data_IF_237064340003
#
_entry.id   IF_237064340003
#
_cell.length_a   1.000
_cell.length_b   1.000
_cell.length_c   1.000
_cell.angle_alpha   90.00
_cell.angle_beta   90.00
_cell.angle_gamma   90.00
#
_symmetry.space_group_name_H-M   'P 1'
#
loop_
_entity.id
_entity.type
_entity.pdbx_description
1 polymer ?
#
# COMPACT_ATOMS: atom_id res chain seq x y z
N UNK A 1 -23.07 3.03 23.29
CA UNK A 1 -21.54 3.52 23.43
C UNK A 1 -21.46 5.23 23.85
N UNK A 2 -20.46 5.86 24.54
CA UNK A 2 -20.46 7.04 24.87
C UNK A 2 -20.28 7.62 23.74
N UNK A 3 -21.21 8.67 23.38
CA UNK A 3 -21.38 9.69 22.20
C UNK A 3 -19.44 10.33 21.90
N UNK A 4 -18.82 10.65 23.10
CA UNK A 4 -17.34 11.14 22.78
C UNK A 4 -16.88 10.10 21.93
N UNK A 5 -16.36 8.79 21.99
CA UNK A 5 -16.06 8.02 21.31
C UNK A 5 -15.82 7.53 19.76
N UNK A 6 -17.78 7.58 19.61
CA UNK A 6 -17.60 8.21 18.19
C UNK A 6 -17.07 9.33 17.08
N UNK A 7 -17.65 10.64 17.66
CA UNK A 7 -16.74 11.64 17.36
C UNK A 7 -15.17 11.86 16.77
N UNK A 8 -14.62 10.94 18.10
CA UNK A 8 -13.03 10.51 18.18
C UNK A 8 -12.79 10.08 16.68
N UNK A 9 -13.28 8.60 16.42
CA UNK A 9 -13.05 8.00 15.63
C UNK A 9 -13.61 8.69 14.42
N UNK A 10 -13.97 9.72 14.15
CA UNK A 10 -14.41 10.27 12.52
C UNK A 10 -13.17 11.19 12.24
N UNK A 11 -12.72 12.03 13.59
CA UNK A 11 -11.92 12.77 13.22
C UNK A 11 -10.46 12.11 12.98
N UNK A 12 -10.23 11.21 13.75
CA UNK A 12 -8.81 10.35 13.79
C UNK A 12 -9.25 9.79 11.87
N UNK A 13 -10.09 9.40 11.22
CA UNK A 13 -10.40 8.44 9.89
C UNK A 13 -9.88 9.56 9.07
N UNK A 14 -10.82 10.71 9.15
CA UNK A 14 -10.61 12.37 8.11
C UNK A 14 -9.27 12.46 8.10
N UNK A 15 -8.58 12.47 9.78
CA UNK A 15 -6.89 12.84 9.30
C UNK A 15 -5.81 11.97 9.07
N UNK A 16 -6.73 10.80 9.36
CA UNK A 16 -5.62 9.91 8.71
C UNK A 16 -5.35 9.72 6.92
N UNK A 17 -6.77 9.42 6.60
CA UNK A 17 -7.29 10.15 4.87
C UNK A 17 -6.75 11.11 4.33
N UNK A 18 -6.65 12.21 4.89
CA UNK A 18 -6.03 13.31 4.77
C UNK A 18 -4.27 13.64 4.73
N UNK A 19 -4.16 12.98 5.38
CA UNK A 19 -2.18 12.67 5.63
C UNK A 19 -1.87 11.84 4.64
N UNK A 20 -2.51 10.73 4.35
CA UNK A 20 -2.29 9.89 3.44
C UNK A 20 -1.94 10.48 1.89
N UNK A 21 -3.20 11.48 1.90
CA UNK A 21 -3.46 12.04 1.03
C UNK A 21 -1.99 13.55 0.30
N UNK A 22 -2.08 14.07 1.70
CA UNK A 22 -1.01 14.74 1.16
C UNK A 22 0.59 13.89 1.12
N UNK A 23 0.86 12.37 1.75
CA UNK A 23 1.99 11.98 1.12
C UNK A 23 2.12 11.89 0.11
N UNK A 24 0.90 11.22 -0.72
CA UNK A 24 0.98 10.82 -1.76
C UNK A 24 1.37 11.78 -2.92
N UNK A 25 0.60 12.77 -3.26
CA UNK A 25 0.67 14.01 -3.37
C UNK A 25 2.22 14.79 -3.01
N UNK A 26 2.53 15.07 -2.23
CA UNK A 26 4.11 14.83 -1.69
C UNK A 26 5.89 13.97 -2.25
N UNK A 27 4.97 12.80 -2.64
CA UNK A 27 5.73 11.84 -3.49
C UNK A 27 5.66 12.03 -4.79
N UNK A 28 4.11 12.33 -4.86
CA UNK A 28 4.08 13.06 -6.91
C UNK A 28 4.57 13.94 -7.40
N UNK A 29 4.89 15.53 -6.46
CA UNK A 29 5.36 16.19 -6.87
C UNK A 29 7.21 16.17 -6.68
N UNK A 30 7.96 15.16 -5.87
CA UNK A 30 9.01 15.26 -5.68
C UNK A 30 9.69 13.68 -6.54
N UNK A 31 8.79 13.22 -7.90
CA UNK A 31 9.45 12.54 -8.24
C UNK A 31 9.44 10.99 -8.06
N UNK A 32 9.13 10.81 -6.76
CA UNK A 32 9.89 9.71 -6.35
C UNK A 32 8.42 8.34 -5.72
N UNK A 33 7.41 8.66 -6.38
CA UNK A 33 6.18 7.67 -6.15
C UNK A 33 6.56 6.33 -6.43
N UNK A 34 7.39 6.47 -7.72
CA UNK A 34 7.61 4.92 -8.19
C UNK A 34 8.57 3.97 -7.13
N UNK A 35 8.75 5.09 -6.16
CA UNK A 35 9.18 4.25 -5.26
C UNK A 35 8.28 3.04 -4.28
N UNK A 36 7.26 3.24 -4.30
CA UNK A 36 5.92 3.20 -3.58
C UNK A 36 4.87 2.28 -4.76
N UNK A 37 4.78 3.03 -5.72
CA UNK A 37 3.51 2.87 -6.66
C UNK A 37 4.29 2.61 -8.48
N UNK A 38 3.52 1.69 -8.91
CA UNK A 38 3.92 1.86 -10.08
C UNK A 38 3.47 3.46 -11.06
N UNK A 39 4.36 4.06 -12.11
CA UNK A 39 3.92 5.32 -12.35
C UNK A 39 3.32 5.30 -13.49
N UNK A 40 3.01 4.45 -13.60
CA UNK A 40 2.15 4.46 -15.38
C UNK A 40 0.54 4.21 -14.48
N UNK A 41 0.36 4.24 -12.97
CA UNK A 41 -1.07 3.71 -12.67
C UNK A 41 -1.17 4.61 -11.36
N UNK A 42 -0.03 5.86 -11.04
CA UNK A 42 -0.27 6.64 -10.47
C UNK A 42 -0.82 7.86 -10.08
N UNK A 43 -1.62 8.18 -11.65
CA UNK A 43 -2.51 9.13 -12.01
C UNK A 43 -3.94 8.60 -10.99
N UNK A 44 -4.08 7.61 -10.90
CA UNK A 44 -5.10 7.22 -10.41
C UNK A 44 -4.91 7.68 -8.83
N UNK A 45 -3.96 7.22 -8.31
CA UNK A 45 -3.98 7.31 -6.62
C UNK A 45 -3.77 8.83 -6.23
N UNK A 46 -2.85 9.54 -6.95
CA UNK A 46 -3.04 11.15 -7.13
C UNK A 46 -4.34 11.75 -7.16
N UNK A 47 -5.42 11.76 -8.14
CA UNK A 47 -6.31 12.09 -8.46
C UNK A 47 -7.62 11.59 -7.22
N UNK A 48 -7.60 10.59 -6.99
CA UNK A 48 -7.79 10.04 -5.14
C UNK A 48 -7.57 11.16 -4.43
N UNK A 49 -6.47 11.02 -4.20
CA UNK A 49 -5.50 12.02 -3.40
C UNK A 49 -6.86 13.25 -3.17
N UNK A 50 -6.42 13.93 -4.08
CA UNK A 50 -7.08 15.54 -4.48
C UNK A 50 -8.88 15.48 -3.91
N UNK A 51 -9.42 13.81 -4.35
CA UNK A 51 -10.92 13.91 -3.73
C UNK A 51 -10.74 13.83 -2.88
N UNK A 52 -9.72 13.07 -1.79
CA UNK A 52 -9.88 13.00 -0.29
C UNK A 52 -9.34 14.28 0.66
N UNK A 53 -8.82 15.32 -0.10
CA UNK A 53 -8.75 16.40 0.35
C UNK A 53 -9.85 17.11 0.42
N UNK A 54 -10.76 17.45 -0.74
CA UNK A 54 -11.98 18.19 -0.63
C UNK A 54 -12.88 17.48 -0.15
N UNK A 55 -12.80 16.06 0.14
CA UNK A 55 -13.95 15.49 1.33
C UNK A 55 -13.80 15.85 2.70
N UNK A 56 -12.65 15.60 2.78
CA UNK A 56 -11.90 15.94 4.30
C UNK A 56 -12.78 17.13 4.45
N UNK A 57 -12.45 18.37 3.38
CA UNK A 57 -12.58 20.37 3.97
C UNK A 57 -14.06 20.12 3.97
N UNK A 58 -14.79 19.56 3.40
CA UNK A 58 -16.05 19.22 3.05
C UNK A 58 -16.77 19.13 4.27
N UNK A 59 -15.87 17.67 4.74
CA UNK A 59 -16.73 17.14 5.73
C UNK A 59 -16.77 17.86 7.24
N UNK A 60 -15.65 19.40 7.29
CA UNK A 60 -15.35 19.85 8.63
C UNK A 60 -16.37 20.94 8.08
N UNK A 61 -17.74 21.12 7.44
CA UNK A 61 -18.96 21.78 7.30
C UNK A 61 -19.58 21.32 6.95
N UNK A 62 -20.07 20.00 7.60
CA UNK A 62 -21.14 19.29 7.59
C UNK A 62 -21.87 19.35 8.63
N UNK A 63 -22.64 19.71 9.15
CA UNK A 63 -23.37 19.47 10.79
C UNK A 63 -24.22 18.32 10.70
N UNK A 64 -23.83 17.39 11.48
CA UNK A 64 -24.18 15.95 11.59
C UNK A 64 -25.53 16.24 12.66
N UNK A 65 -26.66 16.36 12.34
CA UNK A 65 -27.85 16.19 12.67
C UNK A 65 -28.31 15.17 13.63
N UNK A 66 -28.45 15.30 14.84
CA UNK A 66 -28.64 13.81 15.68
C UNK A 66 -29.53 13.76 15.02
N UNK A 67 -29.75 12.02 14.73
CA UNK A 67 -30.65 11.65 14.70
C UNK A 67 -31.49 10.89 15.51
N UNK A 68 -32.68 11.76 16.20
CA UNK A 68 -33.20 11.07 16.70
C UNK A 68 -33.57 9.53 17.44
N UNK A 69 -33.30 9.24 18.52
CA UNK A 69 -33.64 7.58 18.73
C UNK A 69 -35.18 7.59 18.45
N UNK A 70 -34.99 6.44 17.52
CA UNK A 70 -36.84 5.72 16.96
C UNK A 70 -36.50 5.43 18.67
N UNK A 71 -37.27 5.51 19.70
CA UNK A 71 -37.69 4.54 20.65
C UNK A 71 -39.19 4.02 19.67
N UNK A 72 -38.74 2.28 19.73
CA UNK A 72 -39.84 1.59 19.41
C UNK A 72 -40.94 1.69 20.75
N UNK A 73 -42.15 2.16 20.56
CA UNK A 73 -42.97 2.34 21.35
C UNK A 73 -43.65 0.80 21.41
N UNK A 74 -42.66 -0.57 22.36
CA UNK A 74 -43.50 -1.60 22.30
C UNK A 74 -45.22 -1.63 22.84
N UNK A 75 -46.43 -1.24 22.16
CA UNK A 75 -47.39 -1.58 22.71
C UNK A 75 -47.78 -3.09 23.23
N UNK A 76 -48.15 -2.41 24.81
CA UNK A 76 -48.85 -3.58 26.06
C UNK A 76 -50.32 -3.95 25.91
N UNK A 77 -50.33 -5.15 25.03
CA UNK A 77 -51.35 -5.86 24.55
C UNK A 77 -51.76 -6.61 25.88
N UNK A 78 -52.65 -5.49 26.70
CA UNK A 78 -52.92 -6.19 28.29
C UNK A 78 -55.18 -6.05 27.94
N UNK A 79 -55.39 -7.44 28.07
CA UNK A 79 -56.76 -7.42 28.45
C UNK A 79 -58.27 -7.26 27.79
N UNK A 80 -58.52 -7.94 26.80
CA UNK A 80 -59.91 -7.47 26.54
C UNK A 80 -60.88 -8.60 27.78
N UNK A 81 -61.78 -7.80 29.13
CA UNK A 81 -62.95 -8.45 29.33
C UNK A 81 -63.81 -6.92 29.92
N UNK A 82 -64.88 -7.55 28.87
CA UNK A 82 -66.21 -6.49 29.26
C UNK A 82 -66.70 -6.28 30.49
N UNK A 83 -67.72 -5.21 30.76
CA UNK A 83 -68.56 -4.79 31.85
C UNK A 83 -69.58 -5.00 32.52
N UNK A 84 -69.46 -5.06 33.71
CA UNK A 84 -71.34 -5.76 34.22
C UNK A 84 -71.32 -4.36 35.26
N UNK A 85 -72.02 -3.31 35.40
CA UNK A 85 -73.12 -2.92 36.97
C UNK A 85 -72.61 -2.76 37.91
N UNK A 86 -73.30 -1.67 38.93
CA UNK A 86 -72.52 -0.92 39.83
C UNK A 86 -73.22 -1.79 41.66
N UNK A 87 -72.32 -1.04 42.45
CA UNK A 87 -72.95 -1.03 43.64
C UNK A 87 -71.38 -0.10 44.94
N UNK A 88 -72.42 0.56 45.53
CA UNK A 88 -71.65 0.97 46.93
C UNK A 88 -70.70 1.78 47.04
N UNK A 89 -70.41 2.60 48.12
CA UNK A 89 -70.14 3.17 49.02
C UNK A 89 -68.30 3.51 48.53
N UNK A 90 -68.40 4.88 49.44
CA UNK A 90 -66.95 5.62 49.53
C UNK A 90 -66.86 4.93 50.83
N UNK A 91 -65.68 5.47 51.85
CA UNK A 91 -64.80 7.00 51.86
C UNK A 91 -63.16 6.60 51.95
N UNK A 92 -63.08 7.81 52.40
CA UNK A 92 -61.31 8.06 52.91
C UNK A 92 -59.80 8.31 52.30
N UNK A 93 -60.28 9.66 51.49
CA UNK A 93 -59.18 10.48 51.91
C UNK A 93 -57.52 10.41 51.79
N UNK A 94 -56.94 10.71 50.88
CA UNK A 94 -55.74 11.41 51.75
C UNK A 94 -54.84 11.88 50.38
N UNK A 95 -54.55 13.07 50.43
CA UNK A 95 -53.49 14.49 50.05
C UNK A 95 -52.47 14.12 49.76
N UNK A 96 -51.93 13.70 48.55
CA UNK A 96 -50.82 14.92 48.27
C UNK A 96 -50.76 15.51 47.00
N UNK A 97 -50.50 16.71 46.52
CA UNK A 97 -50.47 17.03 45.70
C UNK A 97 -48.41 16.53 44.95
N UNK A 98 -48.60 16.67 43.93
CA UNK A 98 -47.54 16.28 42.57
C UNK A 98 -46.26 18.25 43.04
N UNK A 99 -45.38 17.43 43.74
CA UNK A 99 -44.10 18.51 43.38
C UNK A 99 -43.00 17.68 42.69
N UNK A 100 -42.91 17.40 41.36
CA UNK A 100 -41.79 16.80 41.25
C UNK A 100 -40.83 18.14 41.29
N UNK A 101 -39.45 17.85 41.96
CA UNK A 101 -38.77 18.73 41.88
C UNK A 101 -37.53 18.79 40.39
N UNK A 102 -37.44 19.33 39.98
CA UNK A 102 -36.46 19.67 38.86
C UNK A 102 -34.68 19.70 39.48
N UNK A 103 -34.29 18.53 39.33
CA UNK A 103 -33.02 18.78 39.31
C UNK A 103 -32.32 18.54 38.39
N UNK A 104 -31.88 19.91 38.32
CA UNK A 104 -30.49 20.50 37.26
C UNK A 104 -29.68 19.10 37.20
N UNK A 105 -29.25 18.46 36.07
CA UNK A 105 -28.22 17.91 35.85
C UNK A 105 -27.16 18.37 35.48
N UNK A 106 -25.97 18.47 36.00
CA UNK A 106 -24.69 19.18 36.03
C UNK A 106 -24.56 18.68 34.39
N UNK A 107 -24.33 19.43 33.36
CA UNK A 107 -23.79 19.51 31.83
C UNK A 107 -22.11 19.08 32.17
N UNK A 108 -21.82 17.97 31.04
CA UNK A 108 -20.56 17.50 30.75
C UNK A 108 -19.53 18.30 29.92
N UNK A 109 -18.55 18.62 30.54
CA UNK A 109 -17.90 20.25 30.28
C UNK A 109 -17.13 19.69 29.03
N UNK A 110 -17.37 20.26 28.09
CA UNK A 110 -16.85 20.19 26.64
C UNK A 110 -14.84 20.23 26.93
N UNK A 111 -14.05 20.44 27.29
CA UNK A 111 -13.30 20.92 27.47
C UNK A 111 -12.07 19.98 27.52
N UNK A 112 -12.51 18.82 27.67
CA UNK A 112 -11.66 17.55 27.51
C UNK A 112 -11.43 17.38 26.45
N UNK A 113 -12.72 17.36 25.17
CA UNK A 113 -13.22 16.53 24.04
C UNK A 113 -12.32 17.21 23.07
N UNK A 114 -12.09 18.58 23.23
CA UNK A 114 -11.68 20.11 22.34
C UNK A 114 -9.75 19.32 22.78
N UNK A 115 -8.91 19.53 23.99
CA UNK A 115 -7.89 18.80 23.96
C UNK A 115 -7.53 17.36 23.71
N UNK A 116 -8.24 16.67 23.28
CA UNK A 116 -8.06 15.51 22.88
C UNK A 116 -8.00 15.42 21.22
N UNK A 117 -9.06 16.27 21.03
CA UNK A 117 -9.18 16.40 19.15
C UNK A 117 -7.98 17.32 18.70
N UNK A 118 -7.38 18.52 19.56
CA UNK A 118 -6.11 18.96 19.28
C UNK A 118 -4.68 18.57 19.43
N UNK A 119 -4.63 17.05 20.44
CA UNK A 119 -3.43 16.10 20.16
C UNK A 119 -3.69 15.49 18.92
N UNK A 120 -4.29 14.86 18.59
CA UNK A 120 -4.50 14.17 17.64
C UNK A 120 -4.43 15.00 16.27
N UNK A 121 -4.77 16.02 15.97
CA UNK A 121 -4.10 16.85 15.09
C UNK A 121 -3.05 17.15 14.97
N UNK A 122 -2.59 17.18 16.10
CA UNK A 122 -0.61 17.72 16.18
C UNK A 122 0.20 16.48 15.90
N UNK A 123 -0.51 15.56 16.64
CA UNK A 123 0.45 14.32 16.06
C UNK A 123 0.15 13.66 14.39
N UNK A 124 -0.51 13.72 13.85
CA UNK A 124 -1.19 13.45 12.48
C UNK A 124 -0.15 14.40 11.82
N UNK A 125 -0.53 15.74 12.27
CA UNK A 125 0.54 16.79 11.33
C UNK A 125 2.29 16.39 11.88
N UNK A 126 2.64 16.41 12.35
CA UNK A 126 3.48 15.90 12.77
C UNK A 126 4.40 14.87 12.18
N UNK A 127 3.38 13.38 12.04
CA UNK A 127 3.54 12.23 10.93
C UNK A 127 3.76 12.72 9.23
N UNK A 128 2.92 13.61 9.28
CA UNK A 128 2.94 13.93 7.68
C UNK A 128 4.63 14.96 7.06
N UNK A 129 4.33 15.76 8.35
CA UNK A 129 5.82 16.41 8.05
C UNK A 129 7.08 15.34 8.63
N UNK A 130 7.56 14.69 9.44
CA UNK A 130 8.26 13.72 9.59
C UNK A 130 8.25 12.65 8.38
N UNK A 131 6.98 12.69 7.79
CA UNK A 131 7.01 11.74 6.48
C UNK A 131 7.88 12.69 5.13
N UNK A 132 7.40 13.91 5.73
CA UNK A 132 8.13 14.58 4.16
C UNK A 132 9.56 14.86 4.62
N UNK A 133 9.89 15.17 5.61
CA UNK A 133 11.28 15.15 6.14
C UNK A 133 12.46 14.09 6.03
N UNK A 134 12.14 13.33 6.38
CA UNK A 134 13.00 11.61 6.23
C UNK A 134 12.78 11.38 4.69
N UNK A 135 14.18 11.00 4.11
CA UNK A 135 14.02 10.69 2.87
C UNK A 135 13.19 9.32 2.89
N UNK A 136 12.66 9.02 1.93
CA UNK A 136 12.02 8.04 0.94
C UNK A 136 13.04 7.04 0.57
N UNK A 137 12.66 5.75 1.41
CA UNK A 137 13.90 5.09 0.74
C UNK A 137 12.94 3.81 0.11
N UNK A 138 14.09 3.37 -1.35
CA UNK A 138 13.98 1.90 -1.25
C UNK A 138 13.94 0.51 -1.22
N UNK A 139 13.31 -0.45 -1.61
CA UNK A 139 13.22 -1.77 -1.02
C UNK A 139 14.97 -2.34 -0.67
N UNK A 140 15.69 -2.28 -0.08
CA UNK A 140 16.84 -2.67 -0.01
C UNK A 140 17.05 -3.74 -0.38
N UNK A 141 18.21 -4.16 -1.58
CA UNK A 141 19.27 -5.49 -2.17
C UNK A 141 18.58 -6.21 -1.30
N UNK A 142 18.57 -6.30 -0.18
CA UNK A 142 18.78 -7.09 1.03
C UNK A 142 17.07 -8.05 1.14
N UNK A 143 16.13 -7.02 1.13
CA UNK A 143 15.11 -7.31 0.94
C UNK A 143 14.11 -8.08 -0.29
N UNK A 144 14.70 -7.91 -1.16
CA UNK A 144 14.76 -8.43 -2.13
C UNK A 144 15.59 -9.98 -2.73
N UNK A 145 16.88 -10.11 -1.74
CA UNK A 145 17.38 -11.26 -1.13
C UNK A 145 16.35 -12.31 -0.55
N UNK A 146 15.48 -11.59 0.56
CA UNK A 146 14.80 -12.57 0.66
C UNK A 146 13.66 -12.91 0.34
N UNK A 147 13.54 -12.42 -1.01
CA UNK A 147 12.29 -12.65 -1.19
C UNK A 147 12.63 -13.89 -2.60
N UNK A 148 13.70 -14.10 -2.93
CA UNK A 148 14.25 -14.85 -4.52
C UNK A 148 13.82 -16.31 -3.71
N UNK A 149 13.03 -16.37 -4.80
CA UNK A 149 12.19 -18.08 -4.83
C UNK A 149 12.55 -18.91 -5.85
N UNK A 150 12.81 -18.16 -6.73
CA UNK A 150 13.18 -18.86 -8.26
C UNK A 150 12.12 -18.89 -9.35
N UNK A 151 11.04 -18.37 -8.67
CA UNK A 151 9.88 -18.24 -9.41
C UNK A 151 10.01 -16.94 -10.63
N UNK A 152 9.36 -17.19 -11.97
CA UNK A 152 9.02 -16.28 -12.90
C UNK A 152 8.50 -15.01 -11.92
N UNK A 153 9.28 -13.66 -12.35
CA UNK A 153 8.49 -12.61 -11.85
C UNK A 153 6.45 -12.60 -12.73
N UNK A 154 5.96 -11.90 -12.34
CA UNK A 154 4.82 -11.99 -12.56
C UNK A 154 4.54 -10.25 -13.50
N UNK A 155 4.68 -10.55 -14.28
CA UNK A 155 4.59 -9.44 -15.25
C UNK A 155 3.33 -8.54 -15.38
N UNK A 156 3.40 -6.75 -15.46
CA UNK A 156 2.87 -5.87 -16.38
C UNK A 156 2.07 -6.41 -17.54
N UNK A 157 0.94 -5.94 -17.80
CA UNK A 157 0.31 -6.38 -19.33
C UNK A 157 1.24 -5.66 -20.51
N UNK A 158 2.04 -4.83 -20.09
CA UNK A 158 2.55 -4.12 -21.51
C UNK A 158 4.02 -5.13 -21.74
N UNK A 159 4.74 -5.42 -20.41
CA UNK A 159 5.89 -6.21 -20.90
C UNK A 159 5.20 -8.00 -21.12
N UNK A 160 4.13 -8.33 -20.99
CA UNK A 160 3.20 -9.94 -21.44
C UNK A 160 3.07 -9.43 -23.32
N UNK A 161 2.95 -8.29 -23.43
CA UNK A 161 2.45 -8.18 -24.29
C UNK A 161 3.63 -7.71 -25.55
N UNK A 162 5.06 -7.27 -25.00
CA UNK A 162 6.27 -7.01 -25.46
C UNK A 162 7.18 -8.85 -25.78
N UNK A 163 6.93 -9.62 -24.54
CA UNK A 163 7.16 -10.64 -24.63
C UNK A 163 6.37 -11.61 -25.85
N UNK A 164 4.93 -11.52 -26.26
CA UNK A 164 3.84 -12.29 -27.13
C UNK A 164 4.71 -11.18 -28.82
N UNK A 165 5.39 -10.21 -28.58
CA UNK A 165 6.03 -9.34 -30.21
C UNK A 165 7.40 -9.69 -30.34
N UNK A 166 8.07 -10.76 -29.30
CA UNK A 166 9.74 -11.07 -29.04
C UNK A 166 10.84 -11.24 -30.43
N UNK A 167 9.92 -10.45 -31.15
CA UNK A 167 10.97 -10.30 -32.88
C UNK A 167 12.31 -8.94 -32.20
N UNK A 168 11.63 -7.91 -31.19
CA UNK A 168 12.84 -6.67 -30.97
C UNK A 168 12.76 -7.28 -30.08
N UNK A 169 14.02 -7.50 -28.46
CA UNK A 169 14.42 -7.60 -27.34
C UNK A 169 15.65 -6.51 -26.72
N UNK A 170 15.52 -5.56 -28.06
CA UNK A 170 16.57 -4.50 -27.33
C UNK A 170 16.17 -4.00 -26.36
N UNK A 171 15.21 -3.65 -25.80
CA UNK A 171 14.19 -3.24 -24.70
C UNK A 171 13.83 -3.91 -23.21
N UNK A 172 14.35 -4.85 -23.53
CA UNK A 172 14.35 -5.75 -22.50
C UNK A 172 14.78 -5.80 -21.13
N UNK A 173 14.24 -5.76 -20.22
CA UNK A 173 14.96 -5.58 -19.31
C UNK A 173 15.39 -6.89 -17.84
N UNK A 174 15.51 -6.78 -16.76
CA UNK A 174 15.42 -7.84 -16.46
C UNK A 174 14.51 -8.92 -15.56
N UNK A 175 13.24 -8.17 -15.50
CA UNK A 175 11.77 -8.52 -15.29
C UNK A 175 11.59 -9.02 -16.74
N UNK A 176 11.42 -9.24 -18.16
CA UNK A 176 11.38 -9.60 -19.05
C UNK A 176 12.05 -10.75 -19.01
N UNK A 177 13.36 -10.66 -19.32
CA UNK A 177 14.52 -11.64 -19.54
C UNK A 177 14.48 -12.67 -18.31
N UNK A 178 13.81 -12.34 -17.01
CA UNK A 178 13.68 -13.63 -16.41
C UNK A 178 12.60 -14.44 -16.74
N UNK A 179 11.41 -13.73 -16.97
CA UNK A 179 10.28 -14.22 -17.81
C UNK A 179 10.68 -14.94 -18.69
N UNK A 180 11.29 -14.78 -19.61
CA UNK A 180 11.54 -15.55 -20.64
C UNK A 180 12.61 -17.02 -20.61
N UNK A 181 13.21 -16.82 -19.53
CA UNK A 181 13.88 -17.75 -19.46
C UNK A 181 13.72 -18.73 -18.36
N UNK A 182 12.32 -18.25 -17.69
CA UNK A 182 11.52 -19.47 -16.63
C UNK A 182 10.75 -20.05 -17.69
N UNK A 183 9.89 -19.10 -18.75
CA UNK A 183 8.83 -19.91 -19.65
C UNK A 183 9.36 -20.58 -21.09
N UNK A 184 10.61 -19.76 -21.71
CA UNK A 184 10.56 -20.18 -22.80
C UNK A 184 10.95 -21.75 -22.78
N UNK A 185 10.07 -22.53 -24.11
CA UNK A 185 10.78 -23.97 -24.48
C UNK A 185 11.65 -23.97 -25.60
N UNK A 186 12.32 -22.95 -25.98
CA UNK A 186 13.05 -22.60 -27.19
C UNK A 186 14.30 -21.67 -26.52
N UNK A 187 14.98 -22.53 -26.17
CA UNK A 187 16.18 -21.28 -25.86
C UNK A 187 17.19 -20.75 -26.76
N UNK A 188 16.98 -21.61 -27.80
CA UNK A 188 18.25 -21.58 -28.75
C UNK A 188 18.01 -20.33 -29.82
N UNK A 189 16.89 -19.91 -29.62
CA UNK A 189 16.29 -18.97 -30.65
C UNK A 189 16.84 -17.02 -29.85
N UNK A 190 17.38 -17.24 -28.54
CA UNK A 190 17.70 -16.19 -28.10
C UNK A 190 19.10 -15.87 -27.63
N UNK A 191 19.95 -17.01 -28.53
CA UNK A 191 21.80 -17.26 -27.97
C UNK A 191 21.93 -16.29 -29.16
N UNK A 192 23.01 -15.45 -28.75
CA UNK A 192 23.47 -14.88 -29.37
C UNK A 192 22.89 -13.51 -29.34
N UNK A 193 21.95 -13.32 -28.41
CA UNK A 193 21.08 -11.61 -28.65
C UNK A 193 21.72 -10.83 -27.41
N UNK A 194 22.50 -9.60 -28.09
CA UNK A 194 22.36 -8.38 -27.01
C UNK A 194 22.09 -8.37 -25.82
N UNK A 195 22.34 -7.96 -24.64
CA UNK A 195 21.43 -7.20 -23.87
C UNK A 195 23.03 -6.82 -22.89
N UNK A 196 21.60 -5.30 -22.18
CA UNK A 196 22.26 -4.41 -21.82
C UNK A 196 21.52 -4.23 -20.42
N UNK A 197 21.91 -4.82 -18.90
CA UNK A 197 20.74 -5.17 -18.42
C UNK A 197 22.22 -4.65 -16.89
N UNK A 198 21.16 -4.00 -15.88
CA UNK A 198 21.58 -3.29 -15.12
C UNK A 198 20.85 -3.62 -13.31
N UNK A 199 21.86 -4.15 -12.78
CA UNK A 199 20.69 -4.91 -11.64
C UNK A 199 21.94 -5.10 -10.23
N UNK A 200 21.34 -5.46 -9.06
CA UNK A 200 22.44 -5.85 -8.23
C UNK A 200 22.84 -7.38 -7.83
N UNK A 201 23.95 -7.97 -7.65
CA UNK A 201 24.06 -9.15 -7.70
C UNK A 201 23.84 -9.83 -6.48
N UNK A 202 23.30 -11.32 -6.61
CA UNK A 202 22.58 -12.61 -5.90
C UNK A 202 23.65 -13.21 -6.21
N UNK A 203 23.96 -13.95 -5.08
CA UNK A 203 25.02 -14.71 -4.96
C UNK A 203 23.93 -16.14 -5.75
N UNK A 204 24.12 -17.45 -6.43
CA UNK A 204 23.82 -18.48 -6.62
C UNK A 204 24.72 -19.22 -5.75
N UNK A 205 24.39 -20.14 -4.93
CA UNK A 205 24.98 -20.87 -3.98
C UNK A 205 25.82 -21.82 -4.60
N UNK A 206 26.25 -22.04 -6.07
CA UNK A 206 26.90 -23.11 -6.82
C UNK A 206 28.32 -21.74 -7.64
N UNK A 207 29.11 -22.26 -7.86
CA UNK A 207 30.78 -21.71 -7.70
C UNK A 207 30.52 -21.07 -8.94
N UNK A 208 30.10 -21.02 -10.04
CA UNK A 208 29.96 -20.94 -11.67
C UNK A 208 29.25 -19.91 -12.42
N UNK A 209 28.77 -18.25 -11.02
CA UNK A 209 28.45 -17.59 -11.54
C UNK A 209 27.85 -16.53 -10.51
N UNK A 210 27.17 -15.83 -10.93
CA UNK A 210 26.04 -14.79 -10.04
C UNK A 210 24.34 -14.76 -10.80
N UNK A 211 23.70 -14.21 -10.14
CA UNK A 211 22.57 -13.80 -10.10
C UNK A 211 22.11 -12.45 -10.68
N UNK A 212 21.98 -11.60 -12.05
CA UNK A 212 21.87 -10.38 -11.58
C UNK A 212 20.03 -10.08 -11.67
N UNK A 213 20.04 -9.15 -10.44
CA UNK A 213 18.63 -9.15 -9.58
C UNK A 213 18.45 -7.89 -9.61
N UNK A 214 16.59 -7.36 -10.49
CA UNK A 214 15.79 -6.54 -9.98
C UNK A 214 14.53 -6.93 -9.07
N UNK A 215 13.84 -5.98 -8.42
CA UNK A 215 12.35 -6.33 -8.23
C UNK A 215 11.78 -5.67 -9.24
N UNK A 216 10.80 -6.32 -9.83
CA UNK A 216 9.46 -5.60 -11.13
C UNK A 216 8.31 -5.27 -9.75
N UNK A 217 7.99 -4.51 -10.00
CA UNK A 217 6.30 -4.16 -9.48
C UNK A 217 5.14 -3.34 -10.25
N UNK A 218 4.36 -4.51 -10.03
CA UNK A 218 3.15 -4.66 -11.19
C UNK A 218 2.23 -3.25 -10.37
N UNK A 219 1.39 -3.41 -9.47
CA UNK A 219 0.80 -2.07 -8.70
C UNK A 219 1.71 -1.30 -7.92
N UNK A 220 1.90 -2.28 -6.55
CA UNK A 220 2.66 -1.40 -5.54
C UNK A 220 3.87 -2.39 -5.04
N UNK A 221 4.92 -1.59 -3.82
CA UNK A 221 5.86 -2.22 -3.26
C UNK A 221 5.13 -3.19 -2.59
N UNK A 222 4.12 -3.92 -2.45
CA UNK A 222 3.52 -5.05 -1.77
C UNK A 222 3.87 -5.59 -2.63
N UNK A 223 3.59 -5.79 -4.34
CA UNK A 223 3.48 -6.75 -5.10
C UNK A 223 5.11 -6.92 -5.59
N UNK A 224 6.23 -6.53 -4.85
CA UNK A 224 7.47 -6.42 -5.68
C UNK A 224 8.08 -7.98 -5.41
N UNK A 225 7.99 -8.37 -6.87
CA UNK A 225 8.85 -9.61 -6.79
C UNK A 225 10.49 -9.39 -7.47
N UNK A 226 11.10 -10.60 -6.92
CA UNK A 226 12.96 -10.46 -7.36
C UNK A 226 12.31 -11.11 -8.91
N UNK A 227 13.22 -10.75 -9.72
CA UNK A 227 13.70 -11.15 -11.06
C UNK A 227 14.60 -11.17 -11.28
N UNK A 228 15.21 -12.48 -11.72
CA UNK A 228 17.13 -12.43 -11.86
C UNK A 228 17.47 -13.43 -13.00
N UNK A 229 18.40 -12.91 -13.72
CA UNK A 229 19.12 -13.14 -14.61
C UNK A 229 20.58 -14.12 -14.74
N UNK A 230 20.57 -15.10 -14.79
CA UNK A 230 22.01 -15.63 -14.52
C UNK A 230 23.25 -15.07 -15.37
N UNK A 231 23.78 -15.15 -14.71
CA UNK A 231 25.23 -14.74 -15.43
C UNK A 231 26.14 -15.51 -15.18
N UNK A 232 27.04 -15.96 -16.59
CA UNK A 232 27.96 -17.31 -15.89
C UNK A 232 29.33 -16.13 -15.61
N UNK A 233 29.98 -16.88 -14.77
CA UNK A 233 31.38 -16.52 -14.46
C UNK A 233 32.36 -15.67 -15.24
N UNK A 234 32.78 -14.69 -15.05
CA UNK A 234 33.81 -13.72 -15.95
C UNK A 234 34.87 -13.78 -15.24
N UNK A 235 36.14 -13.54 -15.80
CA UNK A 235 37.37 -13.42 -15.06
C UNK A 235 37.59 -11.79 -14.69
N UNK A 236 37.40 -11.57 -13.54
CA UNK A 236 36.95 -10.32 -13.15
C UNK A 236 35.54 -9.74 -11.61
N UNK A 237 34.44 -11.42 -11.64
CA UNK A 237 33.76 -10.80 -11.14
C UNK A 237 33.59 -11.73 -9.68
N UNK A 238 34.96 -11.92 -9.47
CA UNK A 238 35.40 -12.71 -8.07
C UNK A 238 35.77 -12.15 -6.79
N UNK A 239 35.46 -10.61 -7.04
CA UNK A 239 35.46 -9.29 -5.99
C UNK A 239 33.91 -8.61 -5.85
N UNK A 240 33.22 -9.43 -6.15
CA UNK A 240 31.88 -8.45 -6.55
C UNK A 240 30.82 -9.00 -5.27
N UNK A 241 30.51 -8.09 -4.53
CA UNK A 241 29.54 -8.23 -2.99
C UNK A 241 28.13 -8.63 -3.49
N UNK A 242 27.31 -9.51 -2.42
CA UNK A 242 26.11 -9.62 -2.48
C UNK A 242 25.68 -8.27 -2.70
N UNK A 243 24.02 -7.79 -3.12
CA UNK A 243 23.72 -6.46 -3.48
C UNK A 243 24.76 -5.33 -3.54
N UNK A 244 25.62 -5.49 -4.30
CA UNK A 244 26.26 -4.65 -4.96
C UNK A 244 25.89 -4.20 -6.51
N UNK A 245 25.22 -2.78 -7.04
CA UNK A 245 24.72 -3.10 -8.49
C UNK A 245 25.79 -3.13 -9.08
N UNK A 246 25.47 -3.36 -11.09
CA UNK A 246 26.37 -3.49 -11.61
C UNK A 246 25.81 -3.40 -12.68
N UNK A 247 26.23 -3.10 -13.83
CA UNK A 247 25.71 -3.44 -15.35
C UNK A 247 26.64 -4.35 -15.86
N UNK A 248 25.73 -5.02 -16.85
CA UNK A 248 26.66 -6.34 -17.30
C UNK A 248 25.77 -6.11 -18.74
N UNK A 249 26.88 -6.13 -19.90
CA UNK A 249 27.02 -6.53 -21.21
C UNK A 249 27.32 -7.10 -21.78
N UNK A 250 26.42 -8.23 -22.48
CA UNK A 250 26.87 -9.59 -22.86
C UNK A 250 25.88 -9.81 -24.06
N UNK A 251 26.12 -11.22 -24.88
CA UNK A 251 25.06 -12.14 -25.29
C UNK A 251 24.80 -13.23 -24.33
N UNK A 252 23.29 -13.39 -24.90
CA UNK A 252 23.09 -14.72 -24.57
C UNK A 252 23.14 -15.95 -24.86
N UNK A 253 23.51 -16.83 -24.44
CA UNK A 253 24.11 -18.00 -24.20
C UNK A 253 23.36 -19.20 -23.75
N UNK A 254 23.81 -20.79 -24.36
CA UNK A 254 22.74 -22.46 -23.56
C UNK A 254 24.24 -22.28 -22.50
N UNK A 255 23.53 -22.07 -20.94
CA UNK A 255 24.50 -23.11 -20.54
C UNK A 255 24.65 -24.68 -20.03
N UNK A 256 25.39 -25.55 -19.57
CA UNK A 256 25.64 -26.76 -19.54
C UNK A 256 24.67 -27.62 -18.90
N UNK A 257 23.00 -26.82 -18.45
CA UNK A 257 22.31 -27.45 -17.89
C UNK A 257 21.14 -27.53 -19.30
N UNK A 258 21.14 -26.77 -20.06
CA UNK A 258 20.85 -26.42 -21.26
C UNK A 258 19.19 -25.33 -21.01
N UNK A 259 19.59 -24.44 -19.86
CA UNK A 259 18.66 -23.05 -19.79
C UNK A 259 19.76 -21.77 -20.40
N UNK A 260 18.94 -20.73 -20.45
CA UNK A 260 19.17 -19.72 -20.88
C UNK A 260 20.59 -18.96 -19.82
N UNK A 261 21.61 -18.31 -20.40
CA UNK A 261 22.53 -17.79 -19.50
C UNK A 261 23.08 -16.55 -20.54
N UNK A 262 23.11 -14.97 -19.91
CA UNK A 262 23.90 -13.83 -19.69
C UNK A 262 25.57 -14.21 -20.02
N UNK A 263 26.15 -14.24 -21.07
CA UNK A 263 27.42 -14.88 -20.92
C UNK A 263 27.89 -13.24 -21.31
N UNK A 264 28.90 -12.23 -19.60
CA UNK A 264 29.39 -11.29 -20.04
C UNK A 264 30.82 -10.77 -20.78
N UNK A 265 30.67 -9.88 -21.77
CA UNK A 265 31.82 -9.15 -22.12
C UNK A 265 32.17 -8.07 -21.13
N UNK A 266 31.39 -7.50 -20.74
CA UNK A 266 31.73 -6.02 -19.48
C UNK A 266 31.04 -6.35 -18.51
N UNK A 267 31.54 -6.13 -17.09
CA UNK A 267 30.98 -5.84 -15.44
C UNK A 267 31.39 -4.86 -15.08
N UNK A 268 30.45 -3.68 -14.82
CA UNK A 268 31.14 -2.56 -14.15
C UNK A 268 30.35 -2.07 -13.02
N UNK A 269 30.82 -2.14 -11.70
CA UNK A 269 30.06 -1.28 -10.89
C UNK A 269 29.72 0.04 -10.84
N UNK A 270 28.61 0.42 -10.45
CA UNK A 270 27.79 1.13 -10.84
C UNK A 270 26.76 1.77 -9.41
N UNK A 271 26.99 2.92 -9.35
CA UNK A 271 25.76 3.26 -8.07
C UNK A 271 24.11 2.78 -7.93
N UNK A 272 23.67 2.86 -7.32
CA UNK A 272 21.86 2.31 -7.01
C UNK A 272 21.29 3.21 -7.78
N UNK A 273 20.55 2.73 -9.03
CA UNK A 273 19.63 3.72 -9.88
C UNK A 273 18.68 4.54 -9.40
N UNK A 274 18.32 5.35 -9.79
CA UNK A 274 17.13 6.05 -9.07
C UNK A 274 16.54 5.50 -9.18
N UNK A 275 15.85 5.10 -10.10
CA UNK A 275 14.67 3.99 -10.23
C UNK A 275 15.18 2.72 -10.22
N UNK A 276 14.82 1.97 -8.41
CA UNK A 276 16.14 0.86 -8.25
C UNK A 276 14.74 -0.35 -8.90
N UNK A 277 13.61 0.12 -9.75
CA UNK A 277 12.66 -1.21 -10.39
C UNK A 277 12.54 -0.90 -11.04
N UNK A 278 11.82 -2.09 -11.93
CA UNK A 278 10.91 -2.40 -13.44
C UNK A 278 9.98 -2.25 -12.99
N UNK A 279 9.01 -2.53 -14.25
CA UNK A 279 7.37 -2.08 -14.05
C UNK A 279 6.68 -2.96 -15.15
#
# INVERSE_FOLDING_TARGET
>A
MPRGSALGMRWLGVGLAAALAVVTLGLWVTGRIGLYINPDSAWWAVSMSVVLLVAAVASCGVRVEDDAEHEHEHERDDLGRTPADPAEAAPAGALRRSRHRDAASPAPRPLLGAVASAAGGVIASAFVLLAIATPPASLSSELALARTSGAAPVLSTSATLALASSDDTSNFGIGEWASVIATTTDPTRFVGEPASLVGFVSSTGDTDGFSLTRLVIVHCVIDAQSASVPVSGAAGTDDLEDGQWVEVRGAFSRSASGGLVLEPVDVEPVDEPEDPYEY
#
